data_IF_529381792543
#
_entry.id   IF_529381792543
#
_cell.length_a   1.000
_cell.length_b   1.000
_cell.length_c   1.000
_cell.angle_alpha   90.00
_cell.angle_beta   90.00
_cell.angle_gamma   90.00
#
_symmetry.space_group_name_H-M   'P 1'
#
loop_
_entity.id
_entity.type
_entity.pdbx_description
1 polymer ?
#
# COMPACT_ATOMS: atom_id res chain seq x y z
N UNK A 1 6.32 13.73 -15.59
CA UNK A 1 5.29 12.96 -15.25
C UNK A 1 4.67 13.48 -14.01
N UNK A 2 3.70 14.32 -13.89
CA UNK A 2 2.79 14.61 -12.52
C UNK A 2 2.16 13.39 -11.85
N UNK A 3 2.57 12.99 -10.63
CA UNK A 3 1.63 12.31 -10.00
C UNK A 3 0.52 12.54 -9.96
N UNK A 4 -0.45 12.33 -10.01
CA UNK A 4 -1.92 12.53 -9.31
C UNK A 4 -1.50 12.80 -8.06
N UNK A 5 -2.68 13.95 -7.90
CA UNK A 5 -2.66 14.63 -6.29
C UNK A 5 -2.92 13.97 -5.52
N UNK A 6 -3.95 12.97 -5.74
CA UNK A 6 -4.78 11.80 -4.83
C UNK A 6 -3.71 10.87 -4.79
N UNK A 7 -2.62 10.72 -5.67
CA UNK A 7 -1.25 9.43 -4.98
C UNK A 7 -0.82 9.85 -4.21
N UNK A 8 -0.32 11.25 -4.38
CA UNK A 8 0.67 12.07 -2.96
C UNK A 8 -0.07 11.88 -1.90
N UNK A 9 -1.01 11.97 -1.94
CA UNK A 9 -1.67 12.07 -0.59
C UNK A 9 -1.98 11.03 -0.18
N UNK A 10 -2.61 9.73 -0.98
CA UNK A 10 -2.46 8.30 0.00
C UNK A 10 -0.88 7.49 0.39
N UNK A 11 0.00 8.18 -0.89
CA UNK A 11 1.29 7.87 0.06
C UNK A 11 1.52 8.69 1.58
N UNK A 12 1.34 9.68 1.52
CA UNK A 12 1.59 10.57 2.65
C UNK A 12 1.15 10.15 3.47
N UNK A 13 -0.25 10.00 3.41
CA UNK A 13 -1.17 8.93 4.65
C UNK A 13 -0.29 7.74 5.34
N UNK A 14 -0.42 7.40 4.12
CA UNK A 14 0.20 5.88 4.27
C UNK A 14 1.78 5.53 5.44
N UNK A 15 2.34 6.74 4.71
CA UNK A 15 3.64 6.93 5.32
C UNK A 15 3.33 7.49 6.98
N UNK A 16 2.56 8.22 7.09
CA UNK A 16 2.36 8.64 8.61
C UNK A 16 1.75 7.71 9.89
N UNK A 17 1.00 6.90 8.66
CA UNK A 17 0.21 5.52 9.73
C UNK A 17 1.21 4.78 9.79
N UNK A 18 1.95 4.64 9.21
CA UNK A 18 3.31 3.86 9.16
C UNK A 18 4.56 4.06 10.41
N UNK A 19 4.60 5.52 9.97
CA UNK A 19 5.70 5.77 11.39
C UNK A 19 4.81 6.15 12.57
N UNK A 20 3.75 6.27 12.20
CA UNK A 20 2.69 6.59 13.50
C UNK A 20 3.00 4.70 14.20
N UNK A 21 2.68 3.78 13.64
CA UNK A 21 2.68 2.52 14.15
C UNK A 21 4.32 1.76 14.40
N UNK A 22 5.35 2.80 14.03
CA UNK A 22 6.65 1.67 14.05
C UNK A 22 7.13 2.22 15.48
N UNK A 23 6.63 3.88 15.66
CA UNK A 23 7.14 4.61 17.02
C UNK A 23 6.05 4.10 17.56
N UNK A 24 5.03 3.63 17.84
CA UNK A 24 4.71 3.12 18.86
C UNK A 24 5.33 1.40 19.33
N UNK A 25 5.48 1.20 18.04
CA UNK A 25 6.03 -0.19 18.39
C UNK A 25 7.34 0.23 18.78
N UNK A 26 8.33 0.77 18.39
CA UNK A 26 9.41 0.96 18.81
C UNK A 26 9.78 1.91 19.84
N UNK A 27 8.68 2.61 20.77
CA UNK A 27 8.76 3.15 22.02
C UNK A 27 8.52 1.75 22.96
N UNK A 28 7.69 1.00 22.68
CA UNK A 28 7.65 -0.25 23.83
C UNK A 28 7.92 -0.89 23.29
N UNK A 29 9.30 -1.28 22.26
CA UNK A 29 10.64 -2.04 22.18
C UNK A 29 11.98 -1.70 23.11
N UNK A 30 12.01 -0.02 23.17
CA UNK A 30 12.82 0.78 23.69
C UNK A 30 12.51 0.58 25.34
N UNK A 31 11.34 1.04 25.86
CA UNK A 31 10.92 0.93 26.75
C UNK A 31 11.08 -0.39 27.82
N UNK A 32 10.59 -1.39 27.04
CA UNK A 32 10.86 -2.94 27.58
C UNK A 32 12.24 -2.97 27.72
N UNK A 33 13.48 -2.89 26.69
CA UNK A 33 14.59 -2.69 26.89
C UNK A 33 15.54 -1.99 27.67
N UNK A 34 14.69 -0.79 28.20
CA UNK A 34 15.28 0.10 29.26
C UNK A 34 14.67 -0.52 30.87
N UNK A 35 13.09 -0.64 30.72
CA UNK A 35 12.39 -1.06 32.19
C UNK A 35 12.31 -2.68 32.51
N UNK A 36 13.45 -2.68 33.36
CA UNK A 36 12.84 -4.14 33.98
C UNK A 36 12.55 -5.61 33.50
N UNK A 37 13.90 -5.94 33.46
CA UNK A 37 13.96 -7.63 33.25
C UNK A 37 12.70 -8.73 34.21
N UNK A 38 11.78 -7.94 35.01
CA UNK A 38 10.69 -8.71 35.49
C UNK A 38 9.39 -7.94 35.46
N UNK A 39 9.12 -7.02 34.58
CA UNK A 39 7.81 -6.57 34.34
C UNK A 39 6.85 -7.77 33.42
N UNK A 40 6.18 -8.92 33.94
CA UNK A 40 5.46 -9.61 33.79
C UNK A 40 4.26 -9.28 32.86
N UNK A 41 4.55 -7.91 32.09
CA UNK A 41 4.28 -7.33 30.58
C UNK A 41 3.99 -8.05 29.76
N UNK A 42 3.72 -9.60 29.79
CA UNK A 42 3.20 -9.92 28.20
C UNK A 42 2.85 -8.92 27.51
N UNK A 43 3.43 -9.38 26.04
CA UNK A 43 2.45 -8.22 24.57
C UNK A 43 1.38 -8.96 24.67
N UNK A 44 0.12 -8.04 25.13
CA UNK A 44 -1.03 -8.26 25.11
C UNK A 44 -0.94 -8.87 23.99
N UNK A 45 -1.91 -9.09 23.19
CA UNK A 45 -2.73 -10.23 22.26
C UNK A 45 -2.99 -9.11 21.19
N UNK A 46 -3.31 -7.53 21.90
CA UNK A 46 -4.03 -6.45 20.99
C UNK A 46 -2.61 -5.58 20.78
N UNK A 47 -1.30 -5.61 20.89
CA UNK A 47 -0.18 -5.15 20.65
C UNK A 47 0.35 -6.23 19.37
N UNK A 48 0.44 -6.95 19.07
CA UNK A 48 0.41 -8.43 18.36
C UNK A 48 -0.60 -8.05 16.88
N UNK A 49 -1.92 -7.63 17.22
CA UNK A 49 -3.08 -7.14 16.22
C UNK A 49 -2.46 -5.75 15.67
N UNK A 50 -2.11 -4.85 16.67
CA UNK A 50 -1.27 -3.33 15.90
C UNK A 50 -0.91 -3.93 15.04
N UNK A 51 0.61 -4.43 15.12
CA UNK A 51 1.70 -4.69 14.55
C UNK A 51 1.29 -5.24 12.99
N UNK A 52 0.26 -6.23 13.12
CA UNK A 52 -0.74 -7.01 12.02
C UNK A 52 -0.94 -6.01 11.47
N UNK A 53 -1.74 -5.09 11.74
CA UNK A 53 -2.30 -3.92 11.16
C UNK A 53 -1.39 -3.50 10.00
N UNK A 54 0.15 -3.44 10.47
CA UNK A 54 0.87 -2.76 9.16
C UNK A 54 0.66 -3.32 7.69
N UNK A 55 0.26 -4.49 7.71
CA UNK A 55 0.16 -5.32 6.43
C UNK A 55 -0.72 -5.53 5.71
N UNK A 56 -2.05 -4.73 6.31
CA UNK A 56 -3.38 -4.54 5.50
C UNK A 56 -2.89 -3.05 4.41
N UNK A 57 -2.16 -2.25 5.54
CA UNK A 57 -1.63 -0.99 5.10
C UNK A 57 -0.72 -0.83 3.95
N UNK A 58 0.77 -1.59 4.15
CA UNK A 58 1.54 -1.83 3.16
C UNK A 58 1.03 -2.79 1.91
N UNK A 59 0.35 -3.77 1.93
CA UNK A 59 -0.46 -4.48 0.75
C UNK A 59 -1.20 -3.16 0.29
N UNK A 60 -1.89 -2.28 0.61
CA UNK A 60 -2.81 -1.10 0.16
C UNK A 60 -1.98 0.02 -0.82
N UNK A 61 -0.86 -0.09 -0.37
CA UNK A 61 -0.25 1.19 -0.97
C UNK A 61 0.74 0.37 -1.96
N UNK A 62 1.15 -0.54 -1.77
CA UNK A 62 1.63 -1.57 -2.94
C UNK A 62 0.50 -1.63 -4.28
N UNK A 63 -0.53 -2.53 -3.77
CA UNK A 63 -1.47 -2.45 -5.06
C UNK A 63 -2.13 -0.92 -5.42
N UNK A 64 -1.78 -0.18 -4.71
CA UNK A 64 -2.42 1.55 -5.53
C UNK A 64 -0.87 2.04 -6.16
N UNK A 65 0.22 1.91 -5.46
CA UNK A 65 1.39 2.45 -6.69
C UNK A 65 1.76 1.31 -7.82
N UNK A 66 1.02 0.20 -7.71
CA UNK A 66 1.53 -1.20 -8.76
C UNK A 66 -0.01 -0.82 -9.78
N UNK A 67 -1.07 -0.30 -9.13
CA UNK A 67 -1.79 0.59 -10.47
C UNK A 67 -1.96 1.18 -11.31
N UNK A 68 -0.97 2.25 -10.49
CA UNK A 68 -1.00 3.36 -11.50
C UNK A 68 0.50 3.26 -12.22
N UNK A 69 1.32 2.33 -11.58
CA UNK A 69 2.32 2.05 -12.68
C UNK A 69 1.87 1.29 -13.85
N UNK A 70 1.06 0.38 -13.77
CA UNK A 70 0.95 -0.62 -14.82
C UNK A 70 -0.34 0.55 -15.73
N UNK A 71 -1.34 1.33 -15.21
CA UNK A 71 -2.72 2.11 -15.83
C UNK A 71 -2.41 3.52 -15.44
N UNK A 72 -1.66 4.31 -15.69
CA UNK A 72 -1.17 6.10 -15.39
C UNK A 72 -2.27 6.80 -15.40
N UNK A 73 -3.03 6.19 -16.80
CA UNK A 73 -3.70 6.81 -17.01
C UNK A 73 -5.53 6.67 -16.01
N UNK A 74 -5.32 5.76 -15.34
CA UNK A 74 -6.75 4.99 -15.00
C UNK A 74 -7.66 5.00 -15.96
N UNK A 75 -7.36 4.53 -17.16
CA UNK A 75 -8.10 4.22 -17.92
C UNK A 75 -8.52 3.09 -18.36
N UNK A 76 -10.40 2.68 -18.37
CA UNK A 76 -11.00 1.97 -18.63
C UNK A 76 -11.34 1.72 -19.69
N UNK A 77 -11.25 2.20 -21.08
CA UNK A 77 -11.31 1.96 -22.45
C UNK A 77 -9.95 1.04 -22.63
N UNK A 78 -10.39 -0.16 -23.95
CA UNK A 78 -9.10 -0.72 -24.39
C UNK A 78 -8.06 -0.36 -24.61
N UNK A 79 -7.14 -0.87 -24.90
CA UNK A 79 -5.88 -0.41 -25.50
C UNK A 79 -5.98 0.28 -26.70
N UNK A 80 -5.84 1.32 -27.63
CA UNK A 80 -5.81 1.94 -28.74
C UNK A 80 -4.18 1.31 -29.14
N UNK A 81 -4.28 1.36 -30.46
CA UNK A 81 -2.59 1.15 -31.33
C UNK A 81 -1.72 2.13 -31.11
N UNK A 82 -2.39 3.12 -31.11
CA UNK A 82 -1.98 4.49 -31.02
C UNK A 82 -1.39 5.09 -29.50
N UNK A 83 -1.90 4.71 -28.62
CA UNK A 83 -1.56 4.66 -27.02
C UNK A 83 -0.41 3.47 -26.51
N UNK A 84 -0.54 2.40 -27.46
CA UNK A 84 0.61 1.18 -27.11
C UNK A 84 1.80 1.48 -28.20
N UNK A 85 1.92 2.30 -29.45
CA UNK A 85 2.90 2.96 -30.07
C UNK A 85 3.86 4.30 -29.18
N UNK A 86 2.61 4.85 -28.85
CA UNK A 86 3.20 5.93 -27.55
C UNK A 86 4.03 5.29 -26.31
N UNK A 87 3.73 4.25 -25.88
CA UNK A 87 4.26 3.77 -24.93
C UNK A 87 5.88 2.49 -25.14
N UNK A 88 5.47 2.24 -26.79
CA UNK A 88 6.53 0.78 -27.20
C UNK A 88 5.86 -0.42 -26.30
N UNK A 89 5.01 -0.65 -26.27
CA UNK A 89 4.50 -1.53 -26.00
C UNK A 89 3.35 -2.24 -26.86
N UNK A 90 3.27 -3.83 -26.99
CA UNK A 90 2.06 -4.05 -27.69
C UNK A 90 0.48 -3.78 -27.59
N UNK A 91 -0.57 -3.97 -28.05
CA UNK A 91 -1.77 -3.55 -27.59
C UNK A 91 -1.91 -4.41 -26.72
N UNK A 92 -1.68 -5.95 -27.06
CA UNK A 92 -2.20 -7.10 -25.66
C UNK A 92 -1.67 -6.72 -24.19
N UNK A 93 0.10 -6.41 -24.36
CA UNK A 93 0.40 -6.08 -23.28
C UNK A 93 0.20 -4.71 -22.63
N UNK A 94 -0.05 -3.70 -23.29
CA UNK A 94 -0.77 -2.52 -22.69
C UNK A 94 -1.97 -2.92 -22.06
N UNK A 95 -3.22 -3.86 -22.63
CA UNK A 95 -4.29 -4.22 -22.05
C UNK A 95 -4.36 -5.08 -21.02
N UNK A 96 -3.02 -5.56 -21.02
CA UNK A 96 -3.36 -6.68 -20.28
C UNK A 96 -2.68 -5.39 -18.43
N UNK A 97 -1.86 -5.01 -19.17
CA UNK A 97 -1.14 -4.22 -17.64
C UNK A 97 -2.62 -3.10 -16.97
N UNK A 98 -3.13 -2.84 -17.75
CA UNK A 98 -4.66 -2.20 -17.55
C UNK A 98 -5.49 -3.07 -16.92
N UNK A 99 -5.71 -4.33 -17.05
CA UNK A 99 -6.40 -4.93 -16.66
C UNK A 99 -6.06 -5.74 -14.99
N UNK A 100 -4.68 -5.72 -14.70
CA UNK A 100 -4.06 -6.49 -13.69
C UNK A 100 -4.57 -4.86 -12.64
N UNK A 101 -3.94 -3.79 -13.37
CA UNK A 101 -4.03 -2.13 -12.42
C UNK A 101 -5.38 -2.14 -12.33
N UNK A 102 -6.41 -2.44 -12.44
CA UNK A 102 -7.88 -2.48 -12.24
C UNK A 102 -8.08 -3.38 -11.28
N UNK A 103 -7.82 -4.39 -11.53
CA UNK A 103 -7.77 -5.72 -10.57
C UNK A 103 -6.76 -5.57 -8.97
N UNK A 104 -5.99 -4.66 -9.33
CA UNK A 104 -4.95 -4.15 -7.73
C UNK A 104 -5.55 -3.19 -7.11
N UNK A 105 -7.05 -2.39 -7.86
CA UNK A 105 -7.88 -1.32 -7.00
C UNK A 105 -8.70 -2.21 -6.47
N UNK A 106 -8.90 -3.56 -6.35
CA UNK A 106 -10.23 -4.06 -5.85
C UNK A 106 -9.35 -4.63 -4.88
N UNK A 107 -8.15 -5.33 -4.69
CA UNK A 107 -7.63 -5.77 -3.71
C UNK A 107 -7.47 -4.35 -2.44
N UNK A 108 -7.08 -3.20 -3.02
CA UNK A 108 -6.86 -1.94 -2.29
C UNK A 108 -8.11 -1.95 -1.06
N UNK A 109 -8.94 -2.72 -1.81
CA UNK A 109 -10.58 -2.42 -1.20
C UNK A 109 -10.98 -3.88 0.22
N UNK A 110 -10.59 -4.68 -0.62
CA UNK A 110 -10.09 -6.12 0.29
C UNK A 110 -9.32 -5.57 1.52
N UNK A 111 -8.31 -4.85 1.47
CA UNK A 111 -7.43 -4.27 2.38
C UNK A 111 -7.98 -3.17 3.62
N UNK A 112 -9.13 -2.54 3.07
CA UNK A 112 -9.75 -1.86 4.45
C UNK A 112 -10.54 -2.84 4.78
N UNK A 113 -11.08 -4.24 4.43
CA UNK A 113 -12.13 -5.01 5.61
C UNK A 113 -11.54 -5.46 6.27
N UNK A 114 -9.87 -5.23 6.41
CA UNK A 114 -8.92 -6.12 7.18
C UNK A 114 -8.35 -5.46 8.65
N UNK A 115 -8.68 -4.22 8.05
CA UNK A 115 -8.60 -3.00 9.31
C UNK A 115 -9.95 -2.83 10.20
#
# INVERSE_FOLDING_TARGET
MALSSTIEKDIAIACICSALILSRCGYRIYHRYKGHAGSHRIWHADDIYMAIAVLPLISRTVCITLSFLLNPSSSREPATKDEAAAQSMTVDKLEHDRTVGLQLLVGTRLSYTLV
#
